data_IF_297284271893
#
_entry.id   IF_297284271893
#
_cell.length_a   1.000
_cell.length_b   1.000
_cell.length_c   1.000
_cell.angle_alpha   90.00
_cell.angle_beta   90.00
_cell.angle_gamma   90.00
#
_symmetry.space_group_name_H-M   'P 1'
#
loop_
_entity.id
_entity.type
_entity.pdbx_description
1 polymer ?
#
# COMPACT_ATOMS: atom_id res chain seq x y z
N UNK A 1 10.08 -46.06 -7.90
CA UNK A 1 9.93 -46.85 -9.12
C UNK A 1 8.95 -47.63 -8.41
N UNK A 2 9.23 -48.48 -7.69
CA UNK A 2 8.15 -49.27 -6.71
C UNK A 2 6.64 -49.74 -6.87
N UNK A 3 6.24 -48.41 -6.55
CA UNK A 3 4.87 -48.19 -5.61
C UNK A 3 3.73 -48.67 -7.33
N UNK A 4 3.86 -48.46 -8.50
CA UNK A 4 3.37 -48.54 -9.54
C UNK A 4 3.71 -49.83 -10.42
N UNK A 5 4.41 -50.44 -10.09
CA UNK A 5 4.82 -52.35 -10.96
C UNK A 5 3.51 -52.92 -10.82
N UNK A 6 3.08 -53.05 -9.53
CA UNK A 6 2.06 -54.16 -9.00
C UNK A 6 0.78 -54.12 -9.80
N UNK A 7 0.08 -52.24 -10.03
CA UNK A 7 -0.93 -51.94 -10.94
C UNK A 7 -0.54 -52.33 -12.60
N UNK A 8 0.17 -51.95 -12.64
CA UNK A 8 0.68 -52.24 -14.64
C UNK A 8 0.74 -53.80 -14.80
N UNK A 9 1.44 -54.57 -14.07
CA UNK A 9 1.76 -56.18 -14.45
C UNK A 9 0.16 -56.82 -13.85
N UNK A 10 -0.41 -56.88 -12.88
CA UNK A 10 -1.40 -57.35 -11.71
C UNK A 10 -2.99 -56.54 -12.37
N UNK A 11 -3.13 -55.74 -12.70
CA UNK A 11 -4.57 -55.44 -12.85
C UNK A 11 -4.85 -54.56 -14.28
N UNK A 12 -4.69 -53.38 -14.28
CA UNK A 12 -4.24 -52.94 -16.05
C UNK A 12 -3.66 -51.53 -16.41
N UNK A 13 -3.32 -51.57 -17.19
CA UNK A 13 -2.20 -50.21 -17.16
C UNK A 13 -3.13 -48.91 -17.75
N UNK A 14 -4.22 -49.38 -18.08
CA UNK A 14 -4.96 -48.24 -18.39
C UNK A 14 -5.09 -47.31 -16.75
N UNK A 15 -5.77 -48.18 -15.84
CA UNK A 15 -5.77 -47.82 -14.17
C UNK A 15 -4.21 -47.09 -13.92
N UNK A 16 -3.66 -47.60 -14.27
CA UNK A 16 -1.97 -47.12 -13.74
C UNK A 16 -1.66 -45.89 -14.54
N UNK A 17 -1.80 -45.34 -15.98
CA UNK A 17 -1.83 -44.10 -16.33
C UNK A 17 -2.87 -42.96 -15.65
N UNK A 18 -4.08 -43.78 -15.35
CA UNK A 18 -4.97 -42.64 -14.71
C UNK A 18 -4.74 -42.36 -13.13
N UNK A 19 -3.98 -43.15 -12.08
CA UNK A 19 -3.51 -43.10 -11.29
C UNK A 19 -2.35 -41.96 -11.35
N UNK A 20 -1.20 -42.07 -12.42
CA UNK A 20 -0.29 -41.02 -12.83
C UNK A 20 -0.65 -39.79 -13.11
N UNK A 21 -2.15 -39.39 -13.97
CA UNK A 21 -2.31 -37.97 -14.43
C UNK A 21 -3.51 -37.52 -13.22
N UNK A 22 -3.78 -38.70 -12.38
CA UNK A 22 -4.77 -38.35 -10.54
C UNK A 22 -3.49 -37.60 -10.04
N UNK A 23 -2.10 -38.19 -9.50
CA UNK A 23 -1.02 -37.66 -8.62
C UNK A 23 -0.45 -36.39 -9.48
N UNK A 24 -0.36 -36.53 -10.95
CA UNK A 24 0.13 -34.99 -11.46
C UNK A 24 -0.47 -34.00 -11.26
N UNK A 25 -1.93 -34.46 -11.66
CA UNK A 25 -2.79 -33.39 -11.19
C UNK A 25 -2.78 -32.39 -9.78
N UNK A 26 -2.69 -33.81 -9.18
CA UNK A 26 -2.94 -33.65 -7.62
C UNK A 26 -1.99 -32.54 -6.89
N UNK A 27 -0.75 -32.50 -7.47
CA UNK A 27 0.57 -32.21 -7.22
C UNK A 27 0.67 -30.45 -7.86
N UNK A 28 0.10 -30.56 -9.25
CA UNK A 28 0.13 -29.25 -9.52
C UNK A 28 -0.65 -28.46 -8.93
N UNK A 29 -1.76 -29.12 -8.74
CA UNK A 29 -3.23 -28.02 -7.87
C UNK A 29 -2.31 -27.96 -6.56
N UNK A 30 -1.81 -28.57 -5.54
CA UNK A 30 -1.10 -28.47 -4.36
C UNK A 30 0.17 -27.62 -4.01
N UNK A 31 0.42 -27.33 -5.15
CA UNK A 31 2.13 -26.86 -5.09
C UNK A 31 1.54 -24.80 -5.68
N UNK A 32 0.46 -25.11 -6.90
CA UNK A 32 -0.25 -23.95 -7.53
C UNK A 32 -1.16 -23.31 -6.04
N UNK A 33 -1.40 -24.01 -5.20
CA UNK A 33 -2.23 -23.37 -4.10
C UNK A 33 -1.24 -22.82 -2.89
N UNK A 34 -0.09 -23.70 -2.56
CA UNK A 34 0.94 -23.16 -1.99
C UNK A 34 1.95 -22.16 -2.06
N UNK A 35 1.78 -21.92 -3.97
CA UNK A 35 2.67 -21.01 -4.17
C UNK A 35 2.31 -19.70 -4.34
N UNK A 36 0.35 -20.12 -4.36
CA UNK A 36 -0.32 -18.71 -3.93
C UNK A 36 -0.54 -18.04 -2.57
N UNK A 37 -0.82 -18.89 -1.87
CA UNK A 37 -0.22 -18.75 0.16
C UNK A 37 1.25 -18.02 0.10
N UNK A 38 1.94 -18.66 -0.55
CA UNK A 38 3.17 -17.85 -0.18
C UNK A 38 3.46 -16.74 -0.80
N UNK A 39 3.53 -16.34 -2.08
CA UNK A 39 3.46 -15.13 -3.15
C UNK A 39 2.30 -13.82 -2.01
N UNK A 40 1.05 -14.14 -1.67
CA UNK A 40 0.49 -13.42 -0.97
C UNK A 40 0.96 -13.25 0.29
N UNK A 41 1.68 -14.18 1.12
CA UNK A 41 2.37 -13.50 2.56
C UNK A 41 3.46 -12.85 2.69
N UNK A 42 4.66 -13.26 1.06
CA UNK A 42 5.58 -12.41 0.60
C UNK A 42 5.40 -10.93 0.67
N UNK A 43 4.15 -10.73 -0.37
CA UNK A 43 3.53 -9.57 -0.74
C UNK A 43 2.75 -8.83 0.64
N UNK A 44 2.17 -9.82 1.61
CA UNK A 44 1.49 -8.95 2.58
C UNK A 44 3.00 -7.96 3.46
N UNK A 45 4.08 -8.87 3.83
CA UNK A 45 5.17 -8.76 4.61
C UNK A 45 6.13 -7.44 3.55
N UNK A 46 5.99 -7.65 2.68
CA UNK A 46 6.77 -6.71 1.99
C UNK A 46 6.06 -5.36 2.24
N UNK A 47 4.74 -5.15 2.28
CA UNK A 47 3.90 -4.22 2.15
C UNK A 47 3.76 -3.43 3.81
N UNK A 48 3.92 -4.66 4.60
CA UNK A 48 4.09 -3.84 6.04
C UNK A 48 5.41 -3.72 6.38
N UNK A 49 6.44 -4.08 5.75
CA UNK A 49 8.00 -3.38 6.05
C UNK A 49 8.01 -1.84 5.22
N UNK A 50 6.93 -2.00 4.37
CA UNK A 50 7.28 -0.48 3.74
C UNK A 50 6.11 0.77 4.73
N UNK A 51 5.37 0.15 5.18
CA UNK A 51 4.63 1.05 5.76
C UNK A 51 4.96 1.32 7.67
N UNK A 52 5.99 0.65 8.09
CA UNK A 52 6.37 0.82 9.51
C UNK A 52 8.01 1.69 8.63
N UNK A 53 8.76 1.91 7.50
CA UNK A 53 9.79 2.63 7.04
C UNK A 53 8.85 4.27 7.03
N UNK A 54 7.72 4.16 6.16
CA UNK A 54 7.45 5.46 6.39
C UNK A 54 7.08 5.97 7.48
N UNK A 55 6.30 5.64 8.38
CA UNK A 55 5.33 5.83 9.92
C UNK A 55 6.96 6.55 10.78
N UNK A 56 7.92 5.89 10.26
CA UNK A 56 9.44 6.17 11.24
C UNK A 56 9.95 7.01 10.67
N UNK A 57 10.11 7.31 9.37
CA UNK A 57 10.50 8.81 8.28
C UNK A 57 9.39 9.84 9.16
N UNK A 58 8.23 9.91 8.61
CA UNK A 58 7.24 10.47 9.26
C UNK A 58 7.73 11.66 10.61
N UNK A 59 7.72 10.34 11.32
CA UNK A 59 8.24 10.67 13.53
C UNK A 59 9.61 11.38 13.01
N UNK A 60 10.49 11.16 12.26
CA UNK A 60 11.68 11.43 12.41
C UNK A 60 11.16 13.37 11.40
N UNK A 61 10.84 13.46 10.63
CA UNK A 61 10.35 14.59 10.16
C UNK A 61 9.84 15.46 11.27
N UNK A 62 8.64 14.65 11.68
CA UNK A 62 8.07 15.68 12.66
C UNK A 62 8.55 15.72 14.34
N UNK A 63 9.54 14.98 14.48
CA UNK A 63 10.57 15.26 16.02
C UNK A 63 11.34 16.51 15.77
N UNK A 64 11.73 16.93 14.78
CA UNK A 64 12.01 18.44 14.85
C UNK A 64 11.35 19.68 14.89
N UNK A 65 10.12 19.15 14.28
CA UNK A 65 9.30 20.81 14.90
C UNK A 65 8.10 19.82 15.53
N UNK A 66 8.06 21.15 16.60
CA UNK A 66 7.05 20.87 17.64
C UNK A 66 5.87 21.66 17.15
N UNK A 67 6.45 22.30 16.28
CA UNK A 67 5.28 23.55 15.92
C UNK A 67 4.18 23.01 14.64
N UNK A 68 3.37 23.93 14.20
CA UNK A 68 2.23 23.40 13.35
C UNK A 68 3.28 23.82 12.34
N UNK A 69 3.09 23.21 10.85
CA UNK A 69 4.36 23.38 9.78
C UNK A 69 3.31 24.32 8.46
N UNK A 70 3.95 25.69 8.63
CA UNK A 70 3.42 26.18 7.05
C UNK A 70 3.43 25.78 6.34
N UNK A 71 2.76 25.95 4.95
CA UNK A 71 3.48 25.73 3.60
C UNK A 71 4.53 26.27 3.25
N UNK A 72 5.10 26.95 3.43
CA UNK A 72 6.08 27.75 3.28
C UNK A 72 7.55 27.02 3.75
N UNK A 73 7.21 26.81 5.06
CA UNK A 73 8.62 25.79 5.84
C UNK A 73 8.19 24.35 4.96
N UNK A 74 6.68 23.93 4.84
CA UNK A 74 7.23 22.58 4.59
C UNK A 74 7.75 22.43 2.71
N UNK A 75 7.44 23.53 1.90
CA UNK A 75 7.87 23.79 0.63
C UNK A 75 9.50 24.00 0.74
N UNK A 76 10.18 24.75 1.93
CA UNK A 76 11.13 24.88 2.43
C UNK A 76 12.48 23.11 2.76
N UNK A 77 11.17 22.40 3.30
CA UNK A 77 11.79 21.11 3.60
C UNK A 77 11.53 19.98 2.35
N UNK A 78 11.08 20.58 1.42
CA UNK A 78 11.36 19.95 -0.02
C UNK A 78 12.27 19.12 -0.50
N UNK A 79 13.22 20.26 -0.13
CA UNK A 79 14.63 19.40 -0.56
C UNK A 79 15.53 18.68 0.01
N UNK A 80 15.20 18.07 1.29
CA UNK A 80 15.56 17.73 2.43
C UNK A 80 15.61 15.88 2.40
N UNK A 81 17.05 15.25 2.16
CA UNK A 81 16.68 13.80 2.10
C UNK A 81 15.60 13.30 2.76
N UNK A 82 15.79 13.45 3.93
CA UNK A 82 14.38 12.92 4.38
C UNK A 82 12.75 12.89 3.85
N UNK A 83 12.60 14.32 3.41
CA UNK A 83 11.22 14.51 2.53
C UNK A 83 11.44 14.31 1.20
N UNK A 84 12.58 13.91 0.76
CA UNK A 84 12.73 13.13 -0.95
C UNK A 84 12.28 11.56 -0.58
N UNK A 85 13.15 11.36 0.32
CA UNK A 85 12.42 9.71 1.10
C UNK A 85 11.08 9.23 1.45
N UNK A 86 10.44 10.41 1.80
CA UNK A 86 8.85 10.16 2.01
C UNK A 86 7.76 10.34 0.44
N UNK A 87 8.36 11.35 -0.44
CA UNK A 87 7.68 11.43 -2.07
C UNK A 87 8.00 10.36 -2.62
N UNK A 88 9.09 10.02 -2.45
CA UNK A 88 9.34 8.48 -3.36
C UNK A 88 9.08 7.20 -2.76
N UNK A 89 8.78 7.34 -1.20
CA UNK A 89 7.83 6.23 -0.49
C UNK A 89 6.39 6.36 -0.87
N UNK A 90 5.87 7.41 -0.93
CA UNK A 90 4.28 7.48 -1.43
C UNK A 90 3.78 7.71 -2.73
N UNK A 91 5.15 7.27 -3.68
CA UNK A 91 5.26 7.70 -5.17
C UNK A 91 4.99 9.19 -5.70
N UNK A 92 4.77 9.80 -5.43
CA UNK A 92 4.73 11.45 -5.71
C UNK A 92 5.73 12.06 -5.79
N UNK A 93 5.73 13.47 -6.76
CA UNK A 93 6.79 14.27 -6.90
C UNK A 93 7.27 15.08 -6.68
N UNK A 94 8.27 15.52 -6.07
CA UNK A 94 8.10 16.56 -5.15
C UNK A 94 8.19 18.02 -5.89
N UNK A 95 7.57 18.04 -6.72
CA UNK A 95 7.39 19.42 -7.76
C UNK A 95 5.72 19.19 -7.33
N UNK A 96 4.79 18.25 -6.39
CA UNK A 96 3.77 18.26 -6.11
C UNK A 96 3.30 18.50 -4.79
N UNK A 97 4.29 18.96 -4.01
CA UNK A 97 4.20 19.41 -2.43
C UNK A 97 3.65 20.18 -2.28
N UNK A 98 2.91 21.13 -3.01
CA UNK A 98 1.55 21.78 -2.80
C UNK A 98 0.59 21.12 -2.56
N UNK A 99 0.23 20.40 -3.94
CA UNK A 99 -0.78 19.51 -3.61
C UNK A 99 -1.19 18.72 -2.30
N UNK A 100 0.01 17.96 -2.52
CA UNK A 100 0.40 17.29 -1.13
C UNK A 100 -0.35 17.93 0.31
N UNK A 101 0.22 18.95 0.42
CA UNK A 101 0.02 19.83 1.60
C UNK A 101 -1.39 19.92 1.59
N UNK A 102 -2.50 20.38 0.83
CA UNK A 102 -3.73 20.64 1.12
C UNK A 102 -4.24 19.26 0.76
N UNK A 103 -4.04 18.23 0.75
CA UNK A 103 -4.61 17.01 0.89
C UNK A 103 -4.03 16.68 2.47
N UNK A 104 -2.88 16.49 3.03
CA UNK A 104 -3.23 16.71 4.56
C UNK A 104 -3.36 17.80 5.36
N UNK A 105 -3.35 18.93 5.14
CA UNK A 105 -4.31 19.91 5.75
C UNK A 105 -5.94 19.85 5.45
N UNK A 106 -6.47 18.86 6.67
CA UNK A 106 -7.57 18.07 6.24
C UNK A 106 -8.89 18.88 6.74
N UNK A 107 -8.61 20.42 7.42
CA UNK A 107 -9.48 21.70 7.86
C UNK A 107 -9.18 22.92 7.28
N UNK A 108 -8.32 23.14 6.27
CA UNK A 108 -7.68 24.10 5.58
C UNK A 108 -7.01 25.56 6.11
N UNK A 109 -6.64 24.45 7.39
CA UNK A 109 -6.10 26.03 8.05
C UNK A 109 -4.91 26.63 7.52
N UNK A 110 -4.31 25.92 6.89
CA UNK A 110 -2.90 26.74 6.12
C UNK A 110 -1.66 26.05 6.99
N UNK A 111 -2.16 25.37 8.02
CA UNK A 111 -1.20 24.61 8.79
C UNK A 111 -1.20 23.34 9.03
N UNK A 112 -0.24 22.63 9.09
CA UNK A 112 -0.25 20.91 9.20
C UNK A 112 0.39 20.74 10.71
N UNK A 113 -0.22 19.97 11.43
CA UNK A 113 -0.19 19.81 12.75
C UNK A 113 0.14 18.54 12.51
N UNK A 114 0.65 17.86 13.94
CA UNK A 114 1.73 16.66 14.01
C UNK A 114 1.07 15.19 13.60
N UNK A 115 -0.39 15.21 14.52
CA UNK A 115 -1.68 14.40 13.85
C UNK A 115 -1.99 14.74 12.76
N UNK A 116 -2.48 15.51 11.94
CA UNK A 116 -2.43 15.60 10.55
C UNK A 116 -1.53 14.93 9.43
N UNK A 117 -0.15 15.60 9.74
CA UNK A 117 0.64 14.88 8.93
C UNK A 117 1.04 13.10 9.13
N UNK A 118 0.76 12.62 10.50
CA UNK A 118 0.87 11.65 10.48
C UNK A 118 -0.57 10.55 9.70
N UNK A 119 -1.70 11.16 10.00
CA UNK A 119 -3.18 10.88 9.36
C UNK A 119 -2.86 10.84 7.80
N UNK A 120 -2.05 11.86 7.80
CA UNK A 120 -1.91 12.33 6.13
C UNK A 120 -1.01 11.04 5.64
N UNK A 121 0.24 11.13 5.93
CA UNK A 121 0.58 9.75 5.58
C UNK A 121 -0.05 8.48 5.63
N UNK A 122 -0.34 8.36 6.64
CA UNK A 122 -1.17 6.87 6.51
C UNK A 122 -2.07 6.63 5.43
N UNK A 123 -2.85 8.05 4.97
CA UNK A 123 -4.26 8.09 4.47
C UNK A 123 -3.04 7.77 2.76
N UNK A 124 -2.26 7.99 2.55
CA UNK A 124 -1.51 8.85 1.10
C UNK A 124 -0.59 7.30 0.98
N UNK A 125 -0.12 6.88 2.17
CA UNK A 125 0.30 5.23 1.94
C UNK A 125 -0.57 4.20 1.25
N UNK A 126 -0.38 4.28 0.02
CA UNK A 126 -1.17 3.23 -0.66
C UNK A 126 -1.02 2.90 -1.86
N UNK A 127 -0.89 2.16 -2.99
CA UNK A 127 -0.76 2.22 -4.17
C UNK A 127 -0.52 3.62 -5.20
N UNK A 128 0.43 3.96 -5.95
CA UNK A 128 0.64 5.33 -6.48
C UNK A 128 -0.56 6.39 -7.17
N UNK A 129 -1.61 6.00 -6.81
CA UNK A 129 -3.23 6.56 -6.70
C UNK A 129 -3.49 7.23 -5.95
N UNK A 130 -3.08 6.86 -4.44
CA UNK A 130 -3.56 7.40 -3.39
C UNK A 130 -3.84 8.74 -3.07
N UNK A 131 -2.56 9.30 -3.73
CA UNK A 131 -2.95 10.95 -4.23
C UNK A 131 -3.99 11.43 -4.52
N UNK A 132 -3.77 10.84 -5.93
CA UNK A 132 -5.07 11.07 -6.73
C UNK A 132 -6.64 10.85 -6.37
N UNK A 133 -6.57 9.82 -5.84
CA UNK A 133 -7.87 9.28 -5.03
C UNK A 133 -8.24 10.13 -3.82
N UNK A 134 -7.26 10.24 -2.43
CA UNK A 134 -7.44 11.29 -1.48
C UNK A 134 -7.65 12.79 -2.03
N UNK A 135 -7.12 13.56 -3.37
CA UNK A 135 -7.65 14.65 -3.67
C UNK A 135 -8.86 14.43 -4.03
N UNK A 136 -9.74 13.28 -4.65
CA UNK A 136 -11.46 13.11 -5.35
C UNK A 136 -11.96 13.52 -4.07
N UNK A 137 -11.69 12.25 -3.14
CA UNK A 137 -12.23 12.07 -1.54
C UNK A 137 -12.62 13.70 -0.96
N UNK A 138 -11.23 14.73 -0.68
CA UNK A 138 -11.20 15.87 -0.28
C UNK A 138 -12.71 16.63 -0.79
N UNK A 139 -12.40 16.47 -2.51
CA UNK A 139 -13.14 17.22 -3.31
C UNK A 139 -15.00 17.60 -3.24
N UNK A 140 -15.02 15.67 -2.85
CA UNK A 140 -16.01 15.67 -3.14
C UNK A 140 -16.56 16.28 -1.31
N UNK A 141 -15.72 15.83 -0.05
CA UNK A 141 -16.09 16.52 1.58
C UNK A 141 -16.32 17.84 1.09
N UNK A 142 -15.75 18.59 0.33
CA UNK A 142 -15.60 19.77 0.48
C UNK A 142 -16.70 20.13 -0.45
N UNK A 143 -17.31 19.55 -1.39
CA UNK A 143 -18.69 19.57 -2.01
C UNK A 143 -19.75 19.27 -0.56
N UNK A 144 -19.47 18.47 -0.46
CA UNK A 144 -21.30 18.07 0.20
C UNK A 144 -21.18 19.09 1.51
N UNK A 145 -19.95 19.78 2.49
CA UNK A 145 -19.97 21.08 3.73
C UNK A 145 -20.38 22.01 2.88
N UNK A 146 -20.37 22.58 1.49
CA UNK A 146 -20.55 23.49 1.35
C UNK A 146 -22.54 23.31 0.89
N UNK A 147 -23.06 22.20 0.55
CA UNK A 147 -24.15 21.87 0.31
C UNK A 147 -25.04 22.02 1.63
N UNK A 148 -24.53 21.11 2.67
CA UNK A 148 -24.88 21.41 3.84
C UNK A 148 -25.07 23.30 4.53
N UNK A 149 -24.34 23.47 4.31
CA UNK A 149 -24.17 25.19 4.55
C UNK A 149 -24.91 26.15 3.60
N UNK A 150 -25.49 25.54 2.49
CA UNK A 150 -26.70 25.85 2.04
C UNK A 150 -28.21 25.47 2.13
N UNK A 151 -28.32 24.80 2.84
CA UNK A 151 -29.70 24.27 3.42
C UNK A 151 -30.05 24.86 4.53
N UNK A 152 -29.16 25.25 5.45
CA UNK A 152 -29.32 26.23 6.59
C UNK A 152 -29.61 27.45 6.17
#
# INVERSE_FOLDING_TARGET
NDLTRPLIDEISPVLALLYVIYIGVAVLCLMNVVTGVFVDTVLMSAKADREGFLVNNACLILGETHDDMSLEDFLSKVDQPEMQEFFKGIGANPSEAARLFSVVDADDSGTINAEEFLNGVVRLHGPAKALDTAVLVQSVHNILSRLDNLEK
#
